data_IF_817587531831
#
_entry.id   IF_817587531831
#
_cell.length_a   1.000
_cell.length_b   1.000
_cell.length_c   1.000
_cell.angle_alpha   90.00
_cell.angle_beta   90.00
_cell.angle_gamma   90.00
#
_symmetry.space_group_name_H-M   'P 1'
#
loop_
_entity.id
_entity.type
_entity.pdbx_description
1 polymer ?
#
# COMPACT_ATOMS: atom_id res chain seq x y z
N UNK A 1 19.15 -42.45 -44.46
CA UNK A 1 20.33 -41.95 -44.30
C UNK A 1 20.62 -40.66 -44.64
N UNK A 2 20.74 -39.89 -43.61
CA UNK A 2 20.82 -38.67 -43.61
C UNK A 2 20.57 -37.65 -44.60
N UNK A 3 19.45 -36.83 -44.13
CA UNK A 3 19.15 -35.66 -45.12
C UNK A 3 19.52 -34.16 -44.06
N UNK A 4 20.77 -33.76 -43.95
CA UNK A 4 21.29 -33.03 -43.20
C UNK A 4 20.37 -31.44 -43.30
N UNK A 5 19.34 -30.99 -42.77
CA UNK A 5 18.66 -29.45 -43.00
C UNK A 5 19.54 -28.33 -42.56
N UNK A 6 20.44 -28.01 -43.84
CA UNK A 6 21.17 -26.72 -43.28
C UNK A 6 20.05 -25.71 -42.46
N UNK A 7 20.34 -25.09 -41.58
CA UNK A 7 19.56 -24.26 -41.15
C UNK A 7 20.34 -22.85 -41.35
N UNK A 8 19.31 -21.70 -41.91
CA UNK A 8 19.97 -20.83 -42.14
C UNK A 8 20.63 -19.54 -40.82
N UNK A 9 21.73 -19.09 -41.00
CA UNK A 9 22.26 -18.41 -40.05
C UNK A 9 21.51 -17.30 -40.04
N UNK A 10 20.70 -16.40 -40.35
CA UNK A 10 19.95 -14.88 -40.28
C UNK A 10 18.85 -15.61 -39.43
N UNK A 11 18.30 -17.12 -39.57
CA UNK A 11 17.13 -18.01 -38.45
C UNK A 11 17.72 -18.26 -37.37
N UNK A 12 19.05 -18.67 -37.26
CA UNK A 12 19.22 -18.43 -35.41
C UNK A 12 19.57 -16.97 -35.18
N UNK A 13 20.33 -16.01 -35.74
CA UNK A 13 20.28 -14.59 -35.21
C UNK A 13 18.73 -14.49 -34.57
N UNK A 14 17.68 -14.44 -35.65
CA UNK A 14 16.65 -14.50 -35.67
C UNK A 14 15.93 -14.70 -34.11
N UNK A 15 15.97 -16.24 -33.89
CA UNK A 15 15.64 -16.76 -32.90
C UNK A 15 16.63 -16.70 -31.39
N UNK A 16 17.91 -16.42 -31.50
CA UNK A 16 18.42 -15.81 -30.87
C UNK A 16 18.52 -14.72 -30.04
N UNK A 17 17.98 -13.93 -31.14
CA UNK A 17 17.84 -12.13 -30.87
C UNK A 17 16.11 -12.39 -29.97
N UNK A 18 15.07 -13.27 -30.36
CA UNK A 18 13.57 -13.35 -29.89
C UNK A 18 14.38 -13.87 -28.89
N UNK A 19 14.87 -15.21 -28.38
CA UNK A 19 15.07 -15.39 -26.66
C UNK A 19 16.01 -14.60 -26.12
N UNK A 20 16.97 -13.57 -26.19
CA UNK A 20 17.25 -12.57 -25.69
C UNK A 20 16.25 -11.25 -25.08
N UNK A 21 15.09 -11.02 -26.13
CA UNK A 21 13.85 -9.88 -26.04
C UNK A 21 13.09 -10.64 -24.92
N UNK A 22 13.13 -12.06 -24.19
CA UNK A 22 12.25 -12.67 -23.23
C UNK A 22 13.18 -12.53 -21.95
N UNK A 23 14.26 -12.07 -21.94
CA UNK A 23 14.72 -11.75 -20.92
C UNK A 23 13.91 -11.12 -19.66
N UNK A 24 13.56 -11.23 -18.63
CA UNK A 24 13.01 -10.93 -17.53
C UNK A 24 11.83 -10.24 -17.35
N UNK A 25 10.70 -10.66 -17.43
CA UNK A 25 9.51 -10.14 -16.57
C UNK A 25 10.08 -10.28 -15.44
N UNK A 26 10.73 -9.43 -14.34
CA UNK A 26 10.80 -9.86 -13.00
C UNK A 26 9.56 -9.48 -12.46
N UNK A 27 8.27 -10.32 -12.64
CA UNK A 27 7.29 -10.44 -11.65
C UNK A 27 8.04 -10.07 -10.08
N UNK A 28 7.65 -8.97 -9.87
CA UNK A 28 7.64 -9.06 -8.68
C UNK A 28 7.05 -9.03 -7.42
N UNK A 29 7.55 -10.49 -6.81
CA UNK A 29 6.91 -11.29 -5.45
C UNK A 29 6.06 -10.24 -4.68
N UNK A 30 6.77 -9.08 -4.95
CA UNK A 30 7.06 -8.19 -3.33
C UNK A 30 5.65 -7.13 -4.23
N UNK A 31 4.72 -6.35 -3.20
CA UNK A 31 3.91 -5.17 -3.41
C UNK A 31 4.84 -4.39 -3.81
N UNK A 32 4.19 -3.38 -4.26
CA UNK A 32 4.53 -2.02 -4.68
C UNK A 32 4.35 -1.12 -3.41
N UNK A 33 5.75 -0.50 -3.05
CA UNK A 33 6.04 0.44 -2.08
C UNK A 33 6.11 2.00 -2.42
N UNK A 34 5.64 3.19 -1.92
CA UNK A 34 5.84 4.41 -2.04
C UNK A 34 6.83 4.70 -3.18
N UNK A 35 8.40 4.06 -2.79
CA UNK A 35 9.55 4.71 -3.14
C UNK A 35 9.47 3.83 -4.50
N UNK A 36 9.03 3.13 -5.01
CA UNK A 36 9.48 1.97 -5.90
C UNK A 36 8.45 2.96 -7.00
N UNK A 37 9.15 2.67 -8.65
CA UNK A 37 8.62 3.32 -9.42
C UNK A 37 7.01 3.09 -10.41
N UNK A 38 6.49 1.71 -9.98
CA UNK A 38 5.05 1.21 -10.11
C UNK A 38 3.80 2.13 -8.67
N UNK A 39 4.55 3.04 -8.01
CA UNK A 39 3.63 3.32 -6.87
C UNK A 39 2.75 4.74 -8.03
N UNK A 40 1.45 4.52 -6.99
CA UNK A 40 0.50 5.70 -7.82
C UNK A 40 0.48 6.68 -7.84
N UNK A 41 1.03 7.98 -9.10
CA UNK A 41 0.91 9.29 -8.32
C UNK A 41 -0.16 9.65 -7.57
N UNK A 42 0.23 11.08 -7.29
CA UNK A 42 -1.20 11.68 -6.40
C UNK A 42 -1.95 12.07 -7.16
N UNK A 43 -2.18 12.20 -8.34
CA UNK A 43 -3.26 12.33 -9.45
C UNK A 43 -3.94 11.38 -9.74
N UNK A 44 -3.20 10.43 -9.84
CA UNK A 44 -3.81 8.81 -10.17
C UNK A 44 -4.19 8.15 -8.76
N UNK A 45 -4.12 8.49 -7.44
CA UNK A 45 -4.90 8.34 -6.62
C UNK A 45 -6.67 9.30 -6.39
N UNK A 46 -6.37 10.35 -6.63
CA UNK A 46 -7.23 11.38 -6.73
C UNK A 46 -8.66 11.46 -7.78
N UNK A 47 -8.02 10.57 -9.33
CA UNK A 47 -8.48 10.47 -9.91
C UNK A 47 -8.86 8.86 -10.51
N UNK A 48 -8.43 7.70 -9.93
CA UNK A 48 -8.77 6.79 -10.16
C UNK A 48 -9.50 6.02 -8.77
N UNK A 49 -8.80 6.15 -7.48
CA UNK A 49 -9.65 5.71 -6.49
C UNK A 49 -10.91 7.03 -5.70
N UNK A 50 -9.81 7.91 -5.10
CA UNK A 50 -10.48 8.65 -4.61
C UNK A 50 -12.38 9.07 -5.67
N UNK A 51 -11.96 9.67 -6.70
CA UNK A 51 -13.42 10.14 -7.66
C UNK A 51 -14.46 8.66 -7.59
N UNK A 52 -14.24 7.59 -7.39
CA UNK A 52 -14.58 6.01 -7.27
C UNK A 52 -15.62 6.38 -6.13
N UNK A 53 -15.55 6.75 -4.53
CA UNK A 53 -15.94 6.47 -3.63
C UNK A 53 -17.15 6.89 -3.52
N UNK A 54 -18.01 6.41 -2.44
CA UNK A 54 -18.90 6.71 -2.07
C UNK A 54 -19.49 8.05 -1.36
N UNK A 55 -20.45 8.81 -2.13
CA UNK A 55 -20.80 9.63 -0.75
C UNK A 55 -20.39 9.55 0.66
N UNK A 56 -19.97 10.73 1.31
CA UNK A 56 -19.16 10.51 2.65
C UNK A 56 -17.98 9.37 3.28
N UNK A 57 -17.44 8.58 2.17
CA UNK A 57 -16.22 8.39 2.19
C UNK A 57 -15.63 9.02 1.93
N UNK A 58 -13.92 9.20 2.25
CA UNK A 58 -12.96 9.75 1.88
C UNK A 58 -11.41 9.05 1.43
N UNK A 59 -10.60 9.48 0.63
CA UNK A 59 -9.04 9.55 0.72
C UNK A 59 -8.18 10.42 1.38
N UNK A 60 -7.00 9.65 2.64
CA UNK A 60 -6.70 10.82 3.47
C UNK A 60 -5.29 10.13 3.36
N UNK A 61 -4.56 10.90 2.60
CA UNK A 61 -2.83 10.78 2.45
C UNK A 61 -1.99 11.18 3.65
N UNK A 62 -1.38 10.10 4.57
CA UNK A 62 -0.35 10.07 5.62
C UNK A 62 0.83 11.65 5.32
N UNK A 63 0.77 12.17 5.79
CA UNK A 63 1.55 13.61 6.20
C UNK A 63 2.42 13.30 7.14
N UNK A 64 3.58 14.63 7.35
CA UNK A 64 4.30 14.52 8.12
C UNK A 64 3.38 15.22 9.68
N UNK A 65 2.63 15.93 9.15
CA UNK A 65 1.19 16.86 10.38
C UNK A 65 0.79 15.52 10.92
N UNK A 66 -0.17 14.28 10.33
CA UNK A 66 -0.48 13.30 11.03
C UNK A 66 1.10 12.08 11.33
N UNK A 67 1.97 12.36 11.03
CA UNK A 67 2.72 11.68 11.95
C UNK A 67 3.47 12.28 12.92
N UNK A 68 3.61 13.61 13.29
CA UNK A 68 3.70 14.41 14.21
C UNK A 68 2.87 14.11 15.66
N UNK A 69 1.54 13.82 15.15
CA UNK A 69 0.09 13.79 15.59
C UNK A 69 0.63 12.28 15.94
N UNK A 70 0.26 10.98 15.05
CA UNK A 70 0.51 9.94 15.86
C UNK A 70 1.40 9.41 16.70
N UNK A 71 2.63 9.86 16.45
CA UNK A 71 3.94 10.36 17.44
C UNK A 71 3.47 10.25 18.57
N UNK A 72 2.85 11.81 18.80
CA UNK A 72 2.56 12.25 20.00
C UNK A 72 1.54 12.03 20.82
N UNK A 73 0.34 10.91 20.01
CA UNK A 73 -0.43 10.15 21.22
C UNK A 73 0.74 9.13 21.53
N UNK A 74 1.17 8.45 20.68
CA UNK A 74 2.04 7.00 21.34
C UNK A 74 2.87 7.51 22.57
N UNK A 75 3.84 8.47 22.25
CA UNK A 75 5.02 8.64 23.28
C UNK A 75 4.35 9.58 24.66
N UNK A 76 3.08 10.61 24.64
CA UNK A 76 2.43 11.80 25.12
C UNK A 76 1.14 11.06 25.54
N UNK A 77 1.28 10.41 26.58
CA UNK A 77 0.33 10.16 27.87
C UNK A 77 -1.01 10.21 27.31
N UNK A 78 -1.70 8.99 26.50
CA UNK A 78 -2.61 8.37 26.11
C UNK A 78 -3.10 7.14 25.77
N UNK A 79 -2.38 6.38 26.43
CA UNK A 79 -2.90 5.25 27.07
C UNK A 79 -4.49 4.77 27.37
N UNK A 80 -4.96 6.04 27.93
CA UNK A 80 -6.27 5.83 28.72
C UNK A 80 -6.72 6.36 27.54
N UNK A 81 -6.99 7.45 26.61
CA UNK A 81 -8.01 7.77 25.56
C UNK A 81 -8.98 6.87 24.57
N UNK A 82 -9.89 7.59 24.31
CA UNK A 82 -11.17 6.64 23.50
C UNK A 82 -10.63 6.67 22.46
N UNK A 83 -10.43 5.44 21.61
CA UNK A 83 -10.16 4.91 20.81
C UNK A 83 -11.12 5.50 19.34
N UNK A 84 -12.11 5.99 19.61
CA UNK A 84 -13.19 6.75 19.10
C UNK A 84 -12.52 8.17 18.81
N UNK A 85 -11.34 8.84 19.46
CA UNK A 85 -10.59 9.64 19.25
C UNK A 85 -9.45 9.60 18.13
N UNK A 86 -9.46 8.65 18.50
CA UNK A 86 -8.20 8.51 17.43
C UNK A 86 -8.39 8.18 16.24
N UNK A 87 -9.85 7.51 15.84
CA UNK A 87 -10.44 6.91 14.78
C UNK A 87 -10.65 8.42 14.06
N UNK A 88 -11.75 9.07 15.15
CA UNK A 88 -12.27 10.58 14.64
C UNK A 88 -11.41 11.62 14.05
N UNK A 89 -10.57 11.81 14.60
CA UNK A 89 -9.93 13.28 14.82
C UNK A 89 -8.80 12.91 13.76
N UNK A 90 -8.47 12.40 13.47
CA UNK A 90 -7.17 12.17 12.38
C UNK A 90 -7.87 10.71 11.27
N UNK A 91 -9.02 10.89 10.36
CA UNK A 91 -9.47 10.51 9.59
C UNK A 91 -8.89 8.91 9.58
N UNK A 92 -9.05 8.20 10.66
CA UNK A 92 -8.40 6.40 10.66
C UNK A 92 -7.04 6.84 10.14
N UNK A 93 -6.20 7.53 10.38
CA UNK A 93 -4.78 7.57 9.84
C UNK A 93 -3.52 6.72 11.04
N UNK A 94 -4.29 7.57 12.56
CA UNK A 94 -3.94 6.82 13.43
C UNK A 94 -4.08 5.35 13.85
N UNK A 95 -3.36 5.10 14.75
CA UNK A 95 -3.81 3.82 15.20
C UNK A 95 -3.27 3.94 16.81
N UNK A 96 -3.70 2.91 17.43
CA UNK A 96 -3.67 2.82 18.96
C UNK A 96 -2.08 2.34 19.66
N UNK A 97 -1.94 1.70 18.46
CA UNK A 97 -0.43 0.44 18.46
C UNK A 97 -0.08 0.95 16.89
N UNK A 98 1.21 0.87 16.75
CA UNK A 98 2.16 1.11 15.60
C UNK A 98 2.66 0.22 15.30
N UNK A 99 3.00 -0.31 13.95
CA UNK A 99 3.72 -1.41 13.50
C UNK A 99 5.34 -0.91 14.15
N UNK A 100 5.64 -0.24 14.15
CA UNK A 100 7.24 0.44 14.96
C UNK A 100 7.40 -0.36 16.17
N UNK A 101 5.98 -1.04 17.04
CA UNK A 101 5.82 -0.97 18.69
C UNK A 101 6.76 -2.23 18.54
N UNK A 102 7.05 -2.98 17.60
CA UNK A 102 8.28 -4.05 17.90
C UNK A 102 9.37 -3.78 18.01
N UNK A 103 9.65 -2.38 17.02
CA UNK A 103 11.35 -2.35 17.06
C UNK A 103 11.22 -0.62 18.39
N UNK A 104 10.50 -0.87 19.49
CA UNK A 104 10.54 0.19 20.31
C UNK A 104 10.10 1.43 19.23
N UNK A 105 9.81 1.94 18.67
CA UNK A 105 9.47 2.90 17.66
C UNK A 105 10.84 3.59 17.62
N UNK A 106 11.78 3.28 17.44
CA UNK A 106 13.31 3.60 17.30
C UNK A 106 13.30 4.79 16.06
N UNK A 107 13.39 5.64 15.87
CA UNK A 107 13.38 6.70 14.85
C UNK A 107 14.11 6.25 13.75
N UNK A 108 15.30 5.31 13.65
CA UNK A 108 15.36 4.53 12.57
C UNK A 108 14.71 3.55 11.86
N UNK A 109 13.60 3.08 12.44
CA UNK A 109 12.11 2.73 12.10
C UNK A 109 10.88 3.47 11.89
N UNK A 110 10.69 4.07 10.87
CA UNK A 110 9.44 4.36 10.55
C UNK A 110 8.11 4.20 11.35
N UNK A 111 7.27 4.79 11.91
CA UNK A 111 6.58 4.39 12.66
C UNK A 111 5.04 3.37 11.25
N UNK A 112 5.27 2.92 10.28
CA UNK A 112 4.78 1.80 9.57
C UNK A 112 3.44 1.77 9.39
N UNK A 113 2.85 3.27 9.62
CA UNK A 113 1.63 3.89 8.93
C UNK A 113 1.46 3.88 7.42
N UNK A 114 0.08 3.39 7.42
CA UNK A 114 0.03 3.32 5.55
C UNK A 114 0.02 4.50 5.20
N UNK A 115 0.25 4.75 3.92
CA UNK A 115 0.76 6.11 3.35
C UNK A 115 -0.56 6.26 2.68
N UNK A 116 -1.80 5.95 2.25
CA UNK A 116 -2.63 6.56 2.30
C UNK A 116 -4.02 5.57 3.36
N UNK A 117 -5.41 6.17 3.61
CA UNK A 117 -6.21 5.24 4.03
C UNK A 117 -7.70 5.66 3.61
N UNK A 118 -8.55 4.55 3.32
CA UNK A 118 -9.66 4.91 2.65
C UNK A 118 -10.96 5.27 3.70
N UNK A 119 -11.31 6.12 4.45
CA UNK A 119 -12.46 6.20 4.65
C UNK A 119 -13.70 5.43 4.21
N UNK A 120 -13.81 3.82 4.36
CA UNK A 120 -15.58 3.11 3.62
C UNK A 120 -16.78 3.88 4.50
N UNK A 121 -17.67 4.13 3.56
CA UNK A 121 -19.05 3.83 4.05
C UNK A 121 -19.98 2.95 3.73
N UNK A 122 -19.19 2.12 2.29
CA UNK A 122 -20.47 1.08 1.39
C UNK A 122 -19.60 -0.07 1.62
N UNK A 123 -20.36 -0.94 1.06
CA UNK A 123 -19.46 -2.04 0.18
C UNK A 123 -18.71 -1.43 -0.79
N UNK A 124 -19.30 -0.61 -1.62
CA UNK A 124 -18.80 -0.27 -3.18
C UNK A 124 -17.50 0.32 -2.93
N UNK A 125 -17.13 1.01 -1.90
CA UNK A 125 -15.83 1.52 -1.38
C UNK A 125 -14.73 0.66 -1.26
N UNK A 126 -15.19 -0.42 -0.64
CA UNK A 126 -14.05 -1.83 -0.57
C UNK A 126 -14.11 -2.31 -1.52
N UNK A 127 -15.01 -2.42 -2.54
CA UNK A 127 -14.47 -2.83 -4.34
C UNK A 127 -13.46 -2.38 -4.60
N UNK A 128 -13.62 -0.61 -4.57
CA UNK A 128 -13.05 0.21 -5.43
C UNK A 128 -11.62 0.13 -4.88
N UNK A 129 -11.32 0.14 -3.79
CA UNK A 129 -10.58 -0.44 -2.95
C UNK A 129 -9.27 -1.39 -3.10
N UNK A 130 -10.25 -2.38 -2.93
CA UNK A 130 -9.58 -3.81 -3.35
C UNK A 130 -9.04 -3.86 -4.79
N UNK A 131 -9.54 -3.38 -5.90
CA UNK A 131 -9.71 -3.17 -7.09
C UNK A 131 -8.34 -2.34 -7.43
N UNK A 132 -8.41 -1.62 -6.80
CA UNK A 132 -6.94 -0.34 -7.20
C UNK A 132 -6.20 -0.88 -6.56
N UNK A 133 -5.84 -1.59 -4.89
CA UNK A 133 -4.94 -2.17 -4.72
C UNK A 133 -3.95 -3.33 -5.56
N UNK A 134 -5.43 -3.79 -6.20
CA UNK A 134 -4.81 -5.38 -7.41
C UNK A 134 -4.52 -5.02 -8.43
N UNK A 135 -4.79 -3.92 -9.18
CA UNK A 135 -4.16 -3.10 -10.13
C UNK A 135 -3.20 -2.27 -9.80
N UNK A 136 -2.75 -2.13 -9.12
CA UNK A 136 -1.13 -1.09 -8.66
C UNK A 136 -0.61 -2.08 -7.74
N UNK A 137 -0.80 -3.46 -7.63
CA UNK A 137 0.32 -4.26 -6.60
C UNK A 137 0.46 -3.92 -5.48
N UNK A 138 -0.74 -2.92 -4.88
CA UNK A 138 -0.50 -2.73 -3.61
C UNK A 138 -0.29 -3.43 -2.55
N UNK A 139 -0.37 -3.57 -1.20
CA UNK A 139 -0.87 -4.68 0.12
C UNK A 139 -1.98 -4.05 0.72
N UNK A 140 -3.11 -4.72 0.84
CA UNK A 140 -4.09 -4.00 1.93
C UNK A 140 -4.12 -4.10 3.26
N UNK A 141 -4.17 -2.97 4.19
CA UNK A 141 -4.48 -3.18 5.61
C UNK A 141 -5.80 -2.74 5.99
N UNK A 142 -6.44 -3.77 7.22
CA UNK A 142 -8.11 -3.32 7.13
C UNK A 142 -7.63 -2.78 8.83
N UNK A 143 -8.58 -1.42 9.38
CA UNK A 143 -8.75 -1.13 10.57
C UNK A 143 -10.18 -0.77 10.94
N UNK A 144 -10.78 -1.24 11.97
CA UNK A 144 -11.76 -0.49 12.48
C UNK A 144 -11.59 0.55 13.60
N UNK A 145 -10.62 0.15 14.86
CA UNK A 145 -10.66 1.03 16.18
C UNK A 145 -9.13 1.08 15.69
N UNK A 146 -8.24 0.14 15.45
CA UNK A 146 -6.72 0.16 15.58
C UNK A 146 -6.38 -0.37 16.67
N UNK A 147 -6.82 -1.41 17.42
CA UNK A 147 -6.65 -1.88 18.94
C UNK A 147 -5.81 -2.98 18.68
N UNK A 148 -5.16 -3.72 17.20
CA UNK A 148 -4.25 -4.66 16.94
C UNK A 148 -3.05 -4.60 17.72
N UNK A 149 -2.81 -5.09 19.39
CA UNK A 149 -1.82 -5.49 19.68
C UNK A 149 -0.42 -6.55 18.93
N UNK A 150 -0.64 -6.89 17.69
CA UNK A 150 0.34 -7.41 16.79
C UNK A 150 0.86 -6.18 15.72
N UNK A 151 -0.33 -5.21 15.85
CA UNK A 151 -0.43 -3.96 14.94
C UNK A 151 -0.75 -4.38 13.01
N UNK A 152 -1.20 -5.71 13.72
CA UNK A 152 -1.84 -6.45 12.16
C UNK A 152 -3.23 -5.14 11.37
N UNK A 153 -3.46 -3.68 12.09
CA UNK A 153 -4.38 -3.16 11.10
C UNK A 153 -3.40 -2.11 10.63
N UNK A 154 -1.88 -1.93 10.34
CA UNK A 154 -0.77 -1.20 10.07
C UNK A 154 -0.43 -1.70 9.20
N UNK A 155 0.64 -1.32 8.02
CA UNK A 155 1.62 -1.60 7.28
C UNK A 155 2.11 -0.72 6.48
N UNK A 156 3.59 -0.12 6.58
CA UNK A 156 4.23 0.08 6.07
C UNK A 156 3.87 0.05 4.30
N UNK A 157 3.34 0.86 3.27
CA UNK A 157 3.21 0.63 1.89
C UNK A 157 2.08 0.51 1.35
N UNK A 158 1.31 -0.07 2.50
CA UNK A 158 -0.16 -0.51 2.00
C UNK A 158 -1.34 0.66 2.09
N UNK A 159 -2.15 0.16 1.24
CA UNK A 159 -3.37 0.80 1.29
C UNK A 159 -4.74 0.35 2.63
N UNK A 160 -4.79 1.72 3.23
CA UNK A 160 -5.80 1.17 4.68
C UNK A 160 -7.57 1.20 3.95
N UNK A 161 -8.47 0.69 4.27
CA UNK A 161 -9.46 0.25 4.69
C UNK A 161 -9.81 0.63 6.16
N UNK A 162 -10.36 1.92 6.12
CA UNK A 162 -10.82 2.11 7.40
C UNK A 162 -12.84 2.11 7.76
N UNK A 163 -12.83 1.21 8.58
CA UNK A 163 -14.20 1.11 9.24
C UNK A 163 -14.67 1.50 10.32
#
# INVERSE_FOLDING_TARGET
WNQYFTLDPLRFVLLLICSLLLLTVEVSAAYCFPEDPCWPSEQTWNEELESSLSPGASLTKFTRTSKNVCETIYFGQYINTNVYIFGKDFDGVCSQTLDCNYNFCNENYGVGTPPYSVKAEKESDVQAVLEFANIYNISVTIKTTGHSYAASSSGPGSLRIWM
#
